data_IF_215601872872
#
_entry.id   IF_215601872872
#
_cell.length_a   1.000
_cell.length_b   1.000
_cell.length_c   1.000
_cell.angle_alpha   90.00
_cell.angle_beta   90.00
_cell.angle_gamma   90.00
#
_symmetry.space_group_name_H-M   'P 1'
#
loop_
_entity.id
_entity.type
_entity.pdbx_description
1 polymer ?
#
# COMPACT_ATOMS: atom_id res chain seq x y z
N UNK A 1 -82.53 -13.32 165.15
CA UNK A 1 -82.28 -11.91 163.87
C UNK A 1 -81.05 -11.75 163.24
N UNK A 2 -79.87 -12.84 164.33
CA UNK A 2 -78.47 -12.86 163.52
C UNK A 2 -78.78 -12.83 161.88
N UNK A 3 -79.66 -13.91 161.09
CA UNK A 3 -79.57 -14.04 159.39
C UNK A 3 -79.89 -12.71 158.76
N UNK A 4 -80.04 -11.40 159.34
CA UNK A 4 -80.61 -10.30 158.71
C UNK A 4 -79.08 -9.57 158.36
N UNK A 5 -78.00 -9.66 159.44
CA UNK A 5 -76.57 -9.14 159.46
C UNK A 5 -75.73 -9.66 158.86
N UNK A 6 -75.71 -11.08 158.34
CA UNK A 6 -74.87 -11.59 157.32
C UNK A 6 -75.33 -11.41 155.96
N UNK A 7 -76.76 -11.44 155.42
CA UNK A 7 -76.88 -10.82 154.58
C UNK A 7 -76.18 -9.54 153.77
N UNK A 8 -76.77 -8.46 154.53
CA UNK A 8 -75.57 -7.03 154.74
C UNK A 8 -74.53 -6.90 154.46
N UNK A 9 -73.78 -7.47 155.29
CA UNK A 9 -72.25 -8.07 154.87
C UNK A 9 -71.69 -8.55 153.76
N UNK A 10 -72.77 -9.07 152.84
CA UNK A 10 -72.02 -9.56 152.10
C UNK A 10 -72.49 -8.93 150.65
N UNK A 11 -73.97 -7.86 150.86
CA UNK A 11 -73.70 -6.54 149.85
C UNK A 11 -73.20 -5.74 149.96
N UNK A 12 -72.69 -5.51 151.13
CA UNK A 12 -71.05 -4.43 151.37
C UNK A 12 -70.37 -4.60 150.33
N UNK A 13 -69.59 -5.75 151.00
CA UNK A 13 -68.56 -6.40 150.44
C UNK A 13 -68.71 -7.16 148.57
N UNK A 14 -69.99 -6.72 148.23
CA UNK A 14 -69.83 -7.00 147.00
C UNK A 14 -69.60 -5.64 146.38
N UNK A 15 -70.66 -4.50 146.55
CA UNK A 15 -70.18 -3.22 146.25
C UNK A 15 -69.03 -2.27 146.04
N UNK A 16 -68.09 -2.80 147.48
CA UNK A 16 -66.81 -2.34 147.69
C UNK A 16 -65.86 -2.77 146.00
N UNK A 17 -65.97 -3.95 146.24
CA UNK A 17 -65.43 -5.32 145.29
C UNK A 17 -65.80 -4.74 143.80
N UNK A 18 -66.74 -3.99 143.61
CA UNK A 18 -67.81 -3.36 142.14
C UNK A 18 -66.57 -1.93 141.90
N UNK A 19 -66.77 -1.33 143.16
CA UNK A 19 -66.55 0.31 143.15
C UNK A 19 -64.79 -0.07 142.79
N UNK A 20 -64.24 -1.08 143.31
CA UNK A 20 -62.77 -0.82 142.65
C UNK A 20 -62.66 -1.69 141.58
N UNK A 21 -63.21 -2.71 140.87
CA UNK A 21 -62.95 -2.91 139.70
C UNK A 21 -63.41 -1.60 138.85
N UNK A 22 -64.57 -0.97 139.06
CA UNK A 22 -64.96 0.36 138.33
C UNK A 22 -63.52 1.19 138.52
N UNK A 23 -63.31 1.71 139.18
CA UNK A 23 -61.81 2.22 139.36
C UNK A 23 -61.00 1.83 138.72
N UNK A 24 -60.89 0.75 138.62
CA UNK A 24 -58.80 0.32 137.88
C UNK A 24 -59.87 0.35 136.13
N UNK A 25 -60.48 -0.08 136.13
CA UNK A 25 -61.21 0.23 134.42
C UNK A 25 -60.85 1.79 134.05
N UNK A 26 -61.45 2.71 134.24
CA UNK A 26 -60.82 3.79 134.04
C UNK A 26 -59.76 4.31 133.88
N UNK A 27 -58.84 4.01 135.31
CA UNK A 27 -57.58 4.13 135.24
C UNK A 27 -56.21 3.68 134.13
N UNK A 28 -57.03 2.37 134.01
CA UNK A 28 -56.35 1.55 132.61
C UNK A 28 -56.73 2.35 131.20
N UNK A 29 -58.30 2.87 130.98
CA UNK A 29 -58.55 3.45 129.77
C UNK A 29 -58.40 4.84 129.87
N UNK A 30 -57.93 5.81 130.72
CA UNK A 30 -57.14 7.08 131.07
C UNK A 30 -55.56 6.47 130.24
N UNK A 31 -54.91 5.46 130.67
CA UNK A 31 -53.60 5.29 130.30
C UNK A 31 -53.64 4.80 128.80
N UNK A 32 -54.55 3.92 128.45
CA UNK A 32 -55.07 3.66 126.75
C UNK A 32 -54.88 4.76 126.19
N UNK A 33 -56.04 5.84 126.34
CA UNK A 33 -55.63 6.90 125.59
C UNK A 33 -54.91 8.02 125.91
N UNK A 34 -54.02 8.22 126.51
CA UNK A 34 -52.59 8.51 126.48
C UNK A 34 -51.94 7.88 125.91
N UNK A 35 -51.89 6.97 126.08
CA UNK A 35 -50.81 6.00 124.89
C UNK A 35 -51.00 6.21 123.51
N UNK A 36 -52.40 6.56 123.31
CA UNK A 36 -52.80 6.56 121.79
C UNK A 36 -52.55 7.93 121.16
N UNK A 37 -52.88 8.74 122.52
CA UNK A 37 -52.56 10.22 121.79
C UNK A 37 -50.99 10.84 121.92
N UNK A 38 -50.08 9.99 122.55
CA UNK A 38 -49.04 10.03 122.20
C UNK A 38 -48.20 9.18 121.02
N UNK A 39 -48.83 7.69 120.87
CA UNK A 39 -48.93 7.39 119.31
C UNK A 39 -48.91 8.11 118.23
N UNK A 40 -50.38 8.86 118.43
CA UNK A 40 -50.84 9.74 117.00
C UNK A 40 -49.97 11.08 116.77
N UNK A 41 -49.51 11.69 117.99
CA UNK A 41 -48.83 12.89 117.98
C UNK A 41 -47.42 12.52 117.71
N UNK A 42 -46.95 11.21 118.14
CA UNK A 42 -45.68 10.91 117.01
C UNK A 42 -45.69 10.64 116.17
N UNK A 43 -46.39 9.89 115.60
CA UNK A 43 -46.81 9.15 114.16
C UNK A 43 -47.22 10.29 113.37
N UNK A 44 -47.74 11.51 113.56
CA UNK A 44 -48.35 13.07 112.87
C UNK A 44 -46.90 13.71 112.81
N UNK A 45 -46.15 13.61 114.06
CA UNK A 45 -44.36 14.19 113.98
C UNK A 45 -43.56 13.40 113.01
N UNK A 46 -43.43 11.93 112.36
CA UNK A 46 -42.71 11.03 111.75
C UNK A 46 -43.21 11.88 110.25
N UNK A 47 -44.77 11.63 110.16
CA UNK A 47 -45.39 11.97 109.00
C UNK A 47 -44.91 13.05 108.17
N UNK A 48 -44.55 14.19 108.88
CA UNK A 48 -44.36 15.42 108.41
C UNK A 48 -42.71 15.86 108.54
N UNK A 49 -42.13 14.70 109.05
CA UNK A 49 -40.48 14.72 108.78
C UNK A 49 -40.16 13.51 107.72
N UNK A 50 -41.07 12.44 107.21
CA UNK A 50 -41.12 12.15 105.86
C UNK A 50 -41.68 13.24 104.81
N UNK A 51 -42.71 13.63 105.32
CA UNK A 51 -43.27 14.84 103.88
C UNK A 51 -42.27 15.73 103.18
N UNK A 52 -41.28 16.10 104.32
CA UNK A 52 -40.41 17.20 104.16
C UNK A 52 -38.87 16.37 103.79
N UNK A 53 -38.93 15.45 104.07
CA UNK A 53 -37.98 14.32 103.54
C UNK A 53 -37.94 14.56 102.41
N UNK A 54 -39.02 13.81 101.86
CA UNK A 54 -39.97 13.74 100.22
C UNK A 54 -40.05 14.72 99.74
N UNK A 55 -40.25 16.09 100.48
CA UNK A 55 -40.14 17.16 99.67
C UNK A 55 -38.77 17.88 99.25
N UNK A 56 -37.85 17.22 100.53
CA UNK A 56 -36.16 17.62 99.95
C UNK A 56 -35.74 17.16 99.12
N UNK A 57 -36.04 15.71 99.09
CA UNK A 57 -35.45 14.78 97.90
C UNK A 57 -36.16 14.81 96.48
N UNK A 58 -37.36 15.13 96.37
CA UNK A 58 -37.85 15.63 95.15
C UNK A 58 -37.45 16.98 94.84
N UNK A 59 -37.32 18.19 95.69
CA UNK A 59 -36.56 19.32 94.91
C UNK A 59 -34.85 18.89 94.81
N UNK A 60 -34.10 18.43 95.46
CA UNK A 60 -32.65 17.83 94.98
C UNK A 60 -32.89 16.74 93.76
N UNK A 61 -33.65 16.05 93.44
CA UNK A 61 -33.90 15.19 91.76
C UNK A 61 -34.28 16.13 90.62
N UNK A 62 -35.03 17.38 91.21
CA UNK A 62 -35.21 18.48 90.19
C UNK A 62 -34.08 19.37 89.79
N UNK A 63 -33.32 19.64 91.04
CA UNK A 63 -31.68 20.62 90.97
C UNK A 63 -30.79 19.61 90.27
N UNK A 64 -30.98 18.08 90.08
CA UNK A 64 -29.81 17.57 89.04
C UNK A 64 -30.26 17.15 87.80
N UNK A 65 -31.57 16.92 87.86
CA UNK A 65 -31.97 16.78 86.24
C UNK A 65 -32.08 18.19 85.53
N UNK A 66 -31.92 19.57 86.46
CA UNK A 66 -31.91 20.68 85.88
C UNK A 66 -30.60 20.51 85.51
N UNK A 67 -29.65 20.16 86.06
CA UNK A 67 -28.06 20.16 85.82
C UNK A 67 -27.62 19.32 85.01
N UNK A 68 -28.05 18.33 84.93
CA UNK A 68 -27.68 16.94 83.86
C UNK A 68 -28.32 17.38 82.31
N UNK A 69 -29.35 18.88 82.59
CA UNK A 69 -29.83 19.16 80.95
C UNK A 69 -28.75 20.61 80.86
N UNK A 70 -28.31 21.13 81.96
CA UNK A 70 -27.52 21.95 81.74
C UNK A 70 -26.30 21.82 81.10
N UNK A 71 -25.75 20.68 81.45
CA UNK A 71 -24.58 20.13 80.94
C UNK A 71 -24.53 19.77 79.57
N UNK A 72 -26.13 19.05 79.40
CA UNK A 72 -25.86 18.45 77.86
C UNK A 72 -26.41 19.62 77.27
N UNK A 73 -27.08 20.71 77.46
CA UNK A 73 -27.14 22.30 76.73
C UNK A 73 -25.52 22.43 76.21
N UNK A 74 -24.86 22.67 77.33
CA UNK A 74 -23.13 23.03 77.19
C UNK A 74 -22.32 22.02 76.15
N UNK A 75 -22.58 20.69 75.95
CA UNK A 75 -22.05 19.86 75.15
C UNK A 75 -22.49 20.23 73.69
N UNK A 76 -23.80 20.26 73.75
CA UNK A 76 -24.62 20.59 72.48
C UNK A 76 -24.06 22.23 71.57
N UNK A 77 -23.93 23.01 72.83
CA UNK A 77 -23.36 24.30 72.11
C UNK A 77 -22.13 24.01 71.74
N UNK A 78 -21.43 23.44 72.61
CA UNK A 78 -19.79 23.33 71.96
C UNK A 78 -19.44 22.34 71.04
N UNK A 79 -20.39 21.09 70.63
CA UNK A 79 -20.29 20.56 69.65
C UNK A 79 -20.99 21.66 68.22
N UNK A 80 -21.76 22.42 68.32
CA UNK A 80 -22.41 23.46 67.67
C UNK A 80 -21.32 24.67 67.22
N UNK A 81 -20.49 25.00 67.91
CA UNK A 81 -19.70 25.68 67.69
C UNK A 81 -18.64 24.76 66.80
N UNK A 82 -17.97 23.89 67.32
CA UNK A 82 -17.07 22.92 66.63
C UNK A 82 -17.63 23.08 65.00
N UNK A 83 -18.85 22.24 64.96
CA UNK A 83 -19.42 22.21 63.70
C UNK A 83 -19.28 23.50 63.13
N UNK A 84 -19.54 24.65 63.48
CA UNK A 84 -19.56 25.66 62.45
C UNK A 84 -18.40 25.87 62.06
N UNK A 85 -17.34 25.78 62.72
CA UNK A 85 -15.72 26.10 62.67
C UNK A 85 -15.30 25.43 61.86
N UNK A 86 -15.57 23.98 61.40
CA UNK A 86 -15.18 22.81 60.80
C UNK A 86 -15.84 23.16 59.10
N UNK A 87 -17.50 23.68 59.05
CA UNK A 87 -17.72 24.24 58.27
C UNK A 87 -17.47 25.04 57.75
N UNK A 88 -17.02 26.24 58.26
CA UNK A 88 -16.41 27.93 57.87
C UNK A 88 -14.63 27.51 57.11
N UNK A 89 -13.84 26.25 58.21
CA UNK A 89 -12.65 25.66 57.05
C UNK A 89 -13.00 25.24 55.97
N UNK A 90 -13.65 24.25 55.87
CA UNK A 90 -14.35 23.68 54.61
C UNK A 90 -14.76 24.76 53.43
N UNK A 91 -15.50 25.98 53.70
CA UNK A 91 -15.66 27.17 53.17
C UNK A 91 -14.18 27.86 52.20
N UNK A 92 -13.34 27.95 53.20
CA UNK A 92 -11.90 28.12 53.19
C UNK A 92 -11.13 27.85 51.86
N UNK A 93 -11.30 26.36 52.38
CA UNK A 93 -10.20 25.46 51.87
C UNK A 93 -11.07 25.21 50.22
N UNK A 94 -12.45 25.09 49.96
CA UNK A 94 -12.65 25.24 48.37
C UNK A 94 -12.71 26.22 47.94
N UNK A 95 -12.58 26.95 48.62
CA UNK A 95 -12.49 28.70 47.96
C UNK A 95 -11.16 28.47 47.65
N UNK A 96 -10.36 28.08 48.43
CA UNK A 96 -8.65 28.43 48.35
C UNK A 96 -8.30 27.26 46.78
N UNK A 97 -9.18 25.69 46.83
CA UNK A 97 -9.02 25.32 46.03
C UNK A 97 -9.22 25.71 44.42
N UNK A 98 -10.77 26.63 44.51
CA UNK A 98 -11.20 26.88 43.34
C UNK A 98 -10.07 28.07 42.52
N UNK A 99 -9.83 29.04 43.71
CA UNK A 99 -8.58 30.16 42.88
C UNK A 99 -7.28 29.35 42.31
N UNK A 100 -6.69 28.24 43.06
CA UNK A 100 -5.70 27.47 42.59
C UNK A 100 -5.81 27.07 41.16
N UNK A 101 -7.41 26.55 40.69
CA UNK A 101 -7.86 25.91 39.87
C UNK A 101 -7.69 27.14 38.58
N UNK A 102 -8.34 28.43 39.03
CA UNK A 102 -8.65 29.02 38.03
C UNK A 102 -7.40 29.43 37.79
N UNK A 103 -6.22 29.99 38.29
CA UNK A 103 -4.84 30.04 38.39
C UNK A 103 -4.28 29.08 37.44
N UNK A 104 -4.53 27.99 37.36
CA UNK A 104 -4.19 26.83 36.76
C UNK A 104 -4.71 26.84 35.39
N UNK A 105 -5.51 27.02 34.92
CA UNK A 105 -6.74 27.65 33.75
C UNK A 105 -6.13 28.58 32.77
N UNK A 106 -5.35 30.06 33.55
CA UNK A 106 -5.05 31.10 33.35
C UNK A 106 -4.10 30.74 32.64
N UNK A 107 -3.16 29.87 33.55
CA UNK A 107 -1.66 29.89 33.10
C UNK A 107 -1.93 29.14 31.59
N UNK A 108 -2.60 27.77 31.85
CA UNK A 108 -2.94 27.27 30.70
C UNK A 108 -3.54 27.85 29.69
N UNK A 109 -4.16 28.78 29.34
CA UNK A 109 -4.10 29.78 28.68
C UNK A 109 -3.40 30.46 28.00
N UNK A 110 -3.13 31.45 28.84
CA UNK A 110 -1.31 31.83 28.52
C UNK A 110 -0.83 31.02 27.79
N UNK A 111 0.23 29.68 28.11
CA UNK A 111 0.27 28.75 27.53
C UNK A 111 0.10 28.11 25.83
N UNK A 112 -1.58 28.20 25.77
CA UNK A 112 -2.01 27.93 24.49
C UNK A 112 -1.36 29.07 23.67
N UNK A 113 -2.06 30.51 24.44
CA UNK A 113 -1.92 31.63 23.65
C UNK A 113 -0.19 31.96 23.30
N UNK A 114 0.68 31.75 23.82
CA UNK A 114 1.68 31.60 23.44
C UNK A 114 1.87 30.51 22.06
N UNK A 115 1.60 29.57 22.08
CA UNK A 115 2.09 28.11 20.99
C UNK A 115 1.36 28.31 20.12
N UNK A 116 0.44 29.07 19.94
CA UNK A 116 -0.74 29.49 18.97
C UNK A 116 -0.12 30.97 18.24
N UNK A 117 0.78 31.81 19.10
CA UNK A 117 1.44 32.39 18.52
C UNK A 117 2.46 31.98 18.02
N UNK A 118 3.62 30.96 18.19
CA UNK A 118 4.71 30.39 17.61
C UNK A 118 4.18 29.66 16.45
N UNK A 119 3.33 28.99 16.31
CA UNK A 119 2.48 28.33 15.33
C UNK A 119 1.88 29.40 14.73
N UNK A 120 1.53 30.72 14.40
CA UNK A 120 1.31 31.76 13.78
C UNK A 120 2.82 32.87 12.90
N UNK A 121 3.94 31.97 13.68
CA UNK A 121 4.84 32.57 13.23
C UNK A 121 5.91 32.06 12.92
N UNK A 122 5.68 30.62 13.06
CA UNK A 122 6.06 28.83 12.11
C UNK A 122 5.29 28.73 11.01
N UNK A 123 3.80 29.13 11.05
CA UNK A 123 3.12 29.62 10.13
C UNK A 123 3.22 30.91 9.56
N UNK A 124 3.72 31.64 9.48
CA UNK A 124 3.87 32.87 8.36
C UNK A 124 4.16 32.69 7.09
N UNK A 125 2.85 32.94 6.20
CA UNK A 125 2.85 32.37 4.95
C UNK A 125 4.24 32.36 4.55
N UNK A 126 4.65 31.56 3.62
CA UNK A 126 5.90 32.18 2.79
C UNK A 126 5.44 33.74 1.67
N UNK A 127 6.57 34.38 2.16
CA UNK A 127 6.27 36.06 1.78
C UNK A 127 5.72 35.19 0.03
N UNK A 128 4.75 36.80 -0.32
CA UNK A 128 4.10 36.33 -2.02
C UNK A 128 5.74 36.70 -2.27
N UNK A 129 7.12 36.99 -2.04
CA UNK A 129 8.44 37.17 -2.69
C UNK A 129 8.71 35.65 -2.39
N UNK A 130 8.81 35.30 -1.54
CA UNK A 130 9.54 33.65 -1.34
C UNK A 130 8.53 32.88 -2.62
N UNK A 131 7.42 33.43 -2.37
CA UNK A 131 6.71 32.09 -3.21
C UNK A 131 6.98 32.17 -4.71
N UNK A 132 6.80 33.78 -5.19
CA UNK A 132 7.59 33.62 -6.55
C UNK A 132 9.12 33.23 -6.98
N UNK A 133 9.99 33.50 -5.86
CA UNK A 133 10.82 33.09 -6.02
C UNK A 133 10.98 31.64 -6.30
N UNK A 134 10.26 30.74 -5.45
CA UNK A 134 10.15 29.27 -5.61
C UNK A 134 9.57 28.94 -6.97
N UNK A 135 8.40 29.90 -7.29
CA UNK A 135 7.68 29.39 -8.81
C UNK A 135 8.71 29.55 -9.43
N UNK A 136 9.48 30.63 -9.45
CA UNK A 136 10.41 31.24 -10.51
C UNK A 136 11.97 29.68 -10.86
N UNK A 137 12.44 29.67 -9.80
CA UNK A 137 13.38 28.30 -9.44
C UNK A 137 12.83 27.13 -10.14
N UNK A 138 11.26 26.78 -9.84
CA UNK A 138 10.78 25.79 -9.97
C UNK A 138 10.49 25.84 -11.80
N UNK A 139 10.33 26.95 -12.34
CA UNK A 139 9.90 27.39 -13.98
C UNK A 139 12.07 27.11 -14.39
N UNK A 140 12.71 27.65 -13.92
CA UNK A 140 14.08 27.45 -14.48
C UNK A 140 14.15 25.98 -14.20
N UNK A 141 14.11 25.20 -13.58
CA UNK A 141 14.34 23.61 -13.73
C UNK A 141 13.42 22.80 -14.47
N UNK A 142 12.34 23.21 -14.68
CA UNK A 142 11.29 22.98 -15.91
C UNK A 142 12.26 22.91 -17.37
N UNK A 143 12.61 24.54 -17.17
CA UNK A 143 12.91 24.68 -18.57
C UNK A 143 14.79 24.05 -18.97
N UNK A 144 15.25 24.10 -18.35
CA UNK A 144 16.59 23.16 -17.99
C UNK A 144 16.57 21.76 -18.15
N UNK A 145 15.51 20.94 -17.34
CA UNK A 145 15.66 19.66 -17.98
C UNK A 145 15.22 19.30 -19.22
N UNK A 146 13.73 20.40 -20.23
CA UNK A 146 13.48 20.20 -20.79
C UNK A 146 14.99 20.43 -22.24
N UNK A 147 15.82 21.28 -21.86
CA UNK A 147 16.82 21.30 -23.05
C UNK A 147 17.46 20.23 -22.98
N UNK A 148 17.87 19.36 -21.65
CA UNK A 148 18.15 18.50 -21.47
C UNK A 148 17.89 17.60 -22.32
N UNK A 149 17.27 17.30 -21.95
CA UNK A 149 15.79 16.05 -23.10
C UNK A 149 16.48 16.49 -24.56
N UNK A 150 15.90 17.73 -25.26
CA UNK A 150 16.18 17.92 -26.96
C UNK A 150 17.58 17.93 -27.16
N UNK A 151 18.75 18.10 -26.36
CA UNK A 151 20.19 17.43 -26.08
C UNK A 151 20.23 16.33 -26.21
N UNK A 152 19.60 15.35 -25.66
CA UNK A 152 19.65 13.55 -25.78
C UNK A 152 19.00 13.15 -26.66
N UNK A 153 17.61 14.04 -27.54
CA UNK A 153 17.06 13.15 -28.55
C UNK A 153 18.09 14.28 -29.92
N UNK A 154 18.58 15.08 -30.08
CA UNK A 154 19.49 15.43 -30.86
C UNK A 154 21.13 14.85 -31.29
N UNK A 155 21.40 14.02 -30.18
CA UNK A 155 22.48 13.09 -29.90
C UNK A 155 22.16 12.04 -30.28
N UNK A 156 20.73 11.43 -29.94
CA UNK A 156 20.18 9.99 -30.70
C UNK A 156 20.00 10.07 -32.17
N UNK A 157 19.32 11.46 -32.92
CA UNK A 157 19.40 11.67 -33.95
C UNK A 157 20.84 11.49 -35.25
N UNK A 158 21.78 12.24 -33.98
CA UNK A 158 22.93 12.07 -35.05
C UNK A 158 23.62 10.95 -35.10
N UNK A 159 23.33 10.17 -33.73
CA UNK A 159 23.90 8.28 -33.70
C UNK A 159 23.01 7.53 -35.08
N UNK A 160 21.93 7.85 -34.44
CA UNK A 160 20.62 6.84 -36.08
C UNK A 160 21.20 7.43 -37.37
N UNK A 161 21.60 8.52 -37.50
CA UNK A 161 21.77 9.04 -39.23
C UNK A 161 23.43 8.40 -39.43
N UNK A 162 24.37 8.23 -38.21
CA UNK A 162 25.79 7.66 -38.67
C UNK A 162 25.50 6.12 -39.04
N UNK A 163 24.78 5.89 -38.04
CA UNK A 163 24.57 4.14 -37.98
C UNK A 163 24.13 3.94 -39.37
N UNK A 164 23.06 4.38 -39.70
CA UNK A 164 22.58 4.56 -41.21
C UNK A 164 23.54 4.72 -42.36
N UNK A 165 23.89 5.86 -42.41
CA UNK A 165 25.25 6.11 -43.26
C UNK A 165 26.01 4.72 -43.35
N UNK A 166 26.90 4.16 -42.25
CA UNK A 166 27.40 3.06 -42.10
C UNK A 166 26.70 1.51 -42.66
N UNK A 167 25.36 1.71 -42.56
CA UNK A 167 24.67 0.53 -43.11
C UNK A 167 24.25 0.66 -44.61
N UNK A 168 24.26 1.70 -44.75
CA UNK A 168 23.97 2.38 -46.67
C UNK A 168 25.59 1.77 -47.15
N UNK A 169 26.98 2.55 -46.35
CA UNK A 169 27.91 2.42 -47.18
C UNK A 169 28.45 0.45 -47.62
N UNK A 170 28.04 0.24 -46.28
CA UNK A 170 28.28 -1.32 -46.31
C UNK A 170 27.24 -2.44 -47.29
N UNK A 171 25.97 -1.68 -47.58
CA UNK A 171 25.20 -2.38 -48.66
C UNK A 171 25.78 -1.75 -50.01
N UNK A 172 26.04 -0.39 -50.42
CA UNK A 172 26.59 -0.17 -51.49
C UNK A 172 27.85 -0.77 -52.25
N UNK A 173 29.10 -1.12 -50.90
CA UNK A 173 30.51 -2.05 -51.17
C UNK A 173 30.19 -3.22 -51.13
N UNK A 174 28.93 -4.08 -50.82
CA UNK A 174 28.93 -5.65 -51.07
C UNK A 174 28.17 -5.49 -52.70
N UNK A 175 27.76 -4.59 -52.98
CA UNK A 175 26.38 -4.88 -53.83
C UNK A 175 27.50 -4.46 -55.16
N UNK A 176 28.73 -3.46 -55.33
CA UNK A 176 30.14 -3.16 -55.69
C UNK A 176 30.77 -4.37 -56.35
N UNK A 177 30.77 -4.95 -54.93
CA UNK A 177 31.65 -6.36 -55.04
C UNK A 177 31.11 -7.78 -55.56
N UNK A 178 29.82 -7.82 -55.63
CA UNK A 178 29.05 -8.58 -55.86
C UNK A 178 28.69 -8.19 -57.61
N UNK A 179 28.70 -7.39 -58.21
CA UNK A 179 28.97 -7.19 -59.68
C UNK A 179 30.19 -7.32 -60.07
N UNK A 180 31.54 -6.99 -59.39
CA UNK A 180 32.70 -7.16 -59.53
C UNK A 180 33.07 -8.77 -60.13
N UNK A 181 32.50 -9.32 -58.90
CA UNK A 181 32.72 -10.80 -59.33
C UNK A 181 31.57 -11.52 -60.02
N UNK A 182 30.48 -11.31 -60.31
CA UNK A 182 29.52 -11.32 -61.49
C UNK A 182 30.17 -11.12 -62.64
N UNK A 183 31.02 -10.00 -62.80
CA UNK A 183 31.48 -9.37 -64.36
C UNK A 183 33.22 -10.47 -64.60
N UNK A 184 34.08 -10.93 -63.46
CA UNK A 184 34.78 -11.94 -63.90
C UNK A 184 33.95 -13.27 -64.10
N UNK A 185 33.36 -13.82 -63.43
CA UNK A 185 32.63 -15.01 -63.43
C UNK A 185 32.27 -15.25 -65.13
N UNK A 186 31.61 -14.14 -65.66
CA UNK A 186 31.21 -14.03 -67.06
C UNK A 186 32.29 -13.74 -67.77
N UNK A 187 33.44 -13.31 -67.44
CA UNK A 187 34.50 -13.20 -68.21
C UNK A 187 35.63 -14.32 -68.31
N UNK A 188 35.53 -15.00 -67.22
CA UNK A 188 35.78 -16.34 -67.44
C UNK A 188 34.91 -17.56 -67.77
N UNK A 189 33.37 -17.43 -68.07
CA UNK A 189 33.08 -18.55 -68.87
C UNK A 189 32.85 -18.20 -70.28
N UNK A 190 33.10 -16.97 -70.23
CA UNK A 190 33.84 -16.74 -72.20
C UNK A 190 34.46 -17.39 -72.26
N UNK A 191 36.16 -17.02 -71.80
CA UNK A 191 37.52 -17.57 -71.78
C UNK A 191 37.28 -19.50 -71.83
N UNK A 192 36.12 -20.16 -70.92
CA UNK A 192 36.41 -21.23 -70.88
C UNK A 192 35.32 -21.63 -72.60
N UNK A 193 34.21 -20.80 -72.94
CA UNK A 193 34.04 -20.87 -74.15
C UNK A 193 34.81 -21.32 -75.18
N UNK A 194 35.48 -20.17 -75.27
CA UNK A 194 36.20 -20.27 -76.46
C UNK A 194 37.32 -20.84 -76.68
N UNK A 195 37.98 -21.82 -75.29
CA UNK A 195 38.43 -22.68 -75.17
C UNK A 195 38.31 -23.91 -75.87
N UNK A 196 37.02 -24.41 -75.48
CA UNK A 196 36.08 -25.31 -76.03
C UNK A 196 35.64 -25.49 -77.58
N UNK A 197 35.82 -24.24 -77.91
CA UNK A 197 35.81 -23.20 -79.35
C UNK A 197 36.89 -24.11 -80.11
N UNK A 198 38.35 -23.93 -79.82
CA UNK A 198 39.35 -24.31 -80.24
C UNK A 198 39.78 -25.03 -79.90
N UNK A 199 39.41 -25.90 -78.97
CA UNK A 199 39.81 -27.34 -79.08
C UNK A 199 38.67 -28.92 -80.06
N UNK A 200 37.04 -27.86 -79.89
CA UNK A 200 36.94 -28.47 -81.44
C UNK A 200 37.11 -28.35 -82.42
N UNK A 201 37.69 -27.06 -82.61
CA UNK A 201 38.26 -26.63 -83.98
C UNK A 201 39.35 -27.73 -84.44
N UNK A 202 40.34 -27.74 -83.37
CA UNK A 202 41.60 -28.37 -83.54
C UNK A 202 40.82 -29.99 -83.50
N UNK A 203 40.42 -30.64 -82.82
CA UNK A 203 39.66 -32.12 -83.31
C UNK A 203 39.40 -32.91 -84.58
N UNK A 204 38.47 -31.37 -84.93
CA UNK A 204 37.85 -31.66 -86.58
C UNK A 204 39.26 -31.63 -87.56
N UNK A 205 40.12 -30.31 -86.91
CA UNK A 205 41.07 -30.72 -88.04
C UNK A 205 42.36 -31.85 -88.24
N UNK A 206 41.82 -32.48 -86.98
CA UNK A 206 42.70 -33.72 -87.05
C UNK A 206 41.85 -35.14 -87.52
N UNK A 207 40.46 -34.40 -87.39
CA UNK A 207 40.05 -35.56 -88.18
C UNK A 207 39.99 -35.67 -89.75
N UNK A 208 40.10 -34.35 -89.97
CA UNK A 208 40.17 -33.75 -91.60
C UNK A 208 41.77 -34.17 -92.25
N UNK A 209 42.01 -34.33 -91.49
CA UNK A 209 43.71 -34.82 -91.61
C UNK A 209 43.82 -36.53 -91.67
N UNK A 210 43.05 -36.72 -91.04
CA UNK A 210 42.91 -38.46 -90.55
C UNK A 210 42.51 -39.09 -91.92
N UNK A 211 40.97 -38.53 -92.08
CA UNK A 211 40.16 -39.03 -94.04
C UNK A 211 40.76 -38.41 -95.19
N UNK A 212 41.88 -37.56 -95.09
CA UNK A 212 42.98 -37.21 -96.17
C UNK A 212 43.66 -38.46 -96.17
N UNK A 213 44.50 -38.51 -95.40
CA UNK A 213 45.32 -39.84 -95.19
C UNK A 213 45.01 -41.18 -95.28
N UNK A 214 43.85 -41.96 -94.93
CA UNK A 214 43.24 -42.93 -94.55
C UNK A 214 42.53 -43.47 -95.19
N UNK A 215 41.64 -42.38 -96.40
CA UNK A 215 40.43 -42.46 -96.68
C UNK A 215 40.31 -42.11 -98.47
N UNK A 216 41.17 -40.49 -98.85
CA UNK A 216 40.61 -40.16 -100.03
C UNK A 216 41.73 -41.29 -100.71
N UNK A 217 42.75 -41.97 -100.25
CA UNK A 217 43.48 -42.61 -101.36
C UNK A 217 43.09 -44.15 -101.70
N UNK A 218 42.04 -44.35 -100.83
CA UNK A 218 41.21 -45.63 -101.21
C UNK A 218 40.46 -45.60 -102.05
N UNK A 219 39.32 -44.44 -102.34
CA UNK A 219 38.36 -43.57 -102.81
C UNK A 219 39.19 -43.22 -105.02
N UNK A 220 40.62 -42.84 -104.79
CA UNK A 220 41.25 -42.98 -105.91
C UNK A 220 41.43 -43.89 -106.66
N UNK A 221 41.46 -45.22 -106.02
CA UNK A 221 42.10 -46.26 -106.61
C UNK A 221 40.33 -47.63 -106.98
N UNK A 222 39.43 -46.52 -106.47
CA UNK A 222 37.85 -48.04 -106.73
C UNK A 222 37.14 -46.50 -107.93
N UNK A 223 37.76 -45.99 -108.59
CA UNK A 223 37.31 -45.17 -109.70
C UNK A 223 37.46 -45.76 -111.19
N UNK A 224 38.79 -46.56 -111.10
CA UNK A 224 39.85 -46.47 -112.34
C UNK A 224 39.75 -47.91 -113.14
N UNK A 225 38.46 -48.60 -112.55
CA UNK A 225 38.57 -49.91 -112.80
C UNK A 225 37.47 -50.47 -113.84
N UNK A 226 36.55 -49.79 -114.38
CA UNK A 226 35.09 -49.59 -114.70
C UNK A 226 34.41 -49.01 -115.96
N UNK A 227 35.13 -48.35 -116.85
CA UNK A 227 34.82 -47.96 -118.25
C UNK A 227 34.96 -49.27 -119.29
N UNK A 228 33.74 -48.62 -120.63
CA UNK A 228 33.07 -49.56 -121.35
C UNK A 228 32.48 -51.44 -120.78
N UNK A 229 30.97 -51.20 -121.03
CA UNK A 229 30.08 -50.48 -121.72
C UNK A 229 28.99 -49.92 -121.29
N UNK A 230 27.35 -49.93 -121.77
CA UNK A 230 27.06 -50.26 -122.96
C UNK A 230 26.43 -49.03 -123.27
N UNK A 231 25.66 -48.89 -125.02
CA UNK A 231 25.29 -47.75 -125.62
C UNK A 231 23.94 -47.72 -125.51
N UNK A 232 23.14 -46.16 -125.36
CA UNK A 232 22.34 -46.18 -126.22
C UNK A 232 21.12 -45.92 -124.91
N UNK A 233 19.87 -44.56 -125.44
CA UNK A 233 18.40 -44.45 -125.28
C UNK A 233 17.89 -44.16 -123.99
N UNK A 234 17.40 -42.67 -123.93
CA UNK A 234 16.21 -41.80 -123.51
C UNK A 234 16.12 -42.17 -122.34
N UNK A 235 15.29 -40.69 -121.90
CA UNK A 235 14.29 -40.24 -121.14
C UNK A 235 14.63 -40.30 -119.44
N UNK A 236 14.99 -38.73 -119.27
CA UNK A 236 13.81 -37.83 -118.51
C UNK A 236 13.67 -38.86 -117.41
N UNK A 237 14.05 -38.38 -116.09
CA UNK A 237 13.58 -38.11 -115.11
C UNK A 237 14.50 -37.02 -113.59
N UNK A 238 13.76 -36.00 -113.60
CA UNK A 238 13.64 -35.44 -112.00
C UNK A 238 15.53 -35.34 -111.41
N UNK A 239 15.65 -33.78 -111.82
CA UNK A 239 16.79 -33.00 -110.88
C UNK A 239 16.04 -33.29 -109.67
N UNK A 240 16.56 -33.77 -108.43
CA UNK A 240 15.60 -33.49 -107.30
C UNK A 240 17.02 -32.64 -106.62
N UNK A 241 16.05 -31.49 -105.83
CA UNK A 241 16.39 -30.48 -105.20
C UNK A 241 17.06 -30.30 -104.04
N UNK A 242 18.37 -30.61 -104.06
CA UNK A 242 18.73 -30.86 -102.48
C UNK A 242 18.36 -29.63 -101.52
N UNK A 243 17.95 -29.80 -100.64
CA UNK A 243 16.91 -28.78 -99.34
C UNK A 243 18.24 -27.95 -99.16
N UNK A 244 17.80 -26.51 -99.41
CA UNK A 244 18.29 -25.51 -98.55
C UNK A 244 18.30 -25.53 -97.18
N UNK A 245 18.46 -26.33 -96.31
CA UNK A 245 18.32 -25.81 -94.58
C UNK A 245 19.30 -25.12 -94.18
N UNK A 246 20.23 -24.85 -94.87
CA UNK A 246 21.05 -23.43 -94.55
C UNK A 246 20.12 -22.17 -94.26
N UNK A 247 19.22 -21.66 -94.64
CA UNK A 247 18.09 -20.81 -94.35
C UNK A 247 17.57 -20.34 -93.35
N UNK A 248 17.42 -22.16 -92.78
CA UNK A 248 15.92 -22.18 -91.34
C UNK A 248 16.65 -21.32 -90.12
N UNK A 249 18.18 -22.46 -89.63
CA UNK A 249 18.86 -21.61 -88.73
C UNK A 249 18.99 -20.18 -88.42
N UNK A 250 19.44 -19.34 -89.24
CA UNK A 250 19.41 -17.94 -88.79
C UNK A 250 18.43 -17.49 -89.01
N UNK A 251 17.49 -17.57 -89.34
CA UNK A 251 15.66 -17.02 -89.09
C UNK A 251 15.47 -17.62 -87.92
N UNK A 252 15.93 -18.71 -86.78
CA UNK A 252 15.06 -18.43 -85.93
C UNK A 252 15.69 -17.96 -84.68
N UNK A 253 17.22 -17.26 -85.18
CA UNK A 253 18.37 -16.70 -84.05
C UNK A 253 17.53 -15.65 -84.35
N UNK A 254 17.55 -14.81 -85.92
CA UNK A 254 16.58 -13.81 -85.64
C UNK A 254 15.58 -13.37 -84.93
N UNK A 255 14.65 -14.77 -85.24
CA UNK A 255 13.28 -14.83 -84.23
C UNK A 255 13.21 -14.38 -82.76
N UNK A 256 13.91 -15.16 -82.42
CA UNK A 256 14.44 -14.87 -80.54
C UNK A 256 15.18 -13.29 -80.89
N UNK A 257 15.96 -12.57 -80.94
CA UNK A 257 16.83 -11.45 -81.01
C UNK A 257 15.42 -10.72 -81.04
N UNK A 258 14.03 -10.86 -81.72
CA UNK A 258 12.92 -9.93 -82.27
C UNK A 258 11.87 -10.36 -80.98
N UNK A 259 12.30 -10.78 -79.93
CA UNK A 259 11.16 -11.51 -79.13
C UNK A 259 11.62 -11.22 -77.63
N UNK A 260 12.96 -10.28 -77.19
CA UNK A 260 13.12 -9.71 -76.27
C UNK A 260 11.81 -8.47 -75.60
N UNK A 261 11.65 -8.40 -74.86
CA UNK A 261 10.26 -7.33 -74.62
C UNK A 261 11.09 -5.96 -74.47
N UNK A 262 10.30 -5.08 -75.05
CA UNK A 262 10.59 -3.54 -75.18
C UNK A 262 11.10 -3.19 -73.89
N UNK A 263 12.29 -2.53 -73.42
CA UNK A 263 13.09 -1.52 -72.22
C UNK A 263 11.63 -0.73 -71.47
N UNK A 264 11.07 -1.13 -70.40
CA UNK A 264 10.36 -0.98 -69.98
C UNK A 264 10.39 0.95 -69.83
N UNK A 265 9.66 1.71 -70.68
CA UNK A 265 9.97 3.12 -71.29
C UNK A 265 9.56 3.84 -70.38
N UNK A 266 10.02 4.30 -68.95
CA UNK A 266 9.82 5.42 -67.87
C UNK A 266 9.40 6.85 -68.50
N UNK A 267 8.24 6.49 -68.41
CA UNK A 267 7.29 7.79 -68.76
C UNK A 267 6.82 8.43 -67.80
N UNK A 268 7.19 9.42 -67.29
CA UNK A 268 6.71 10.13 -66.11
C UNK A 268 4.92 10.37 -66.34
N UNK A 269 4.52 9.73 -65.71
CA UNK A 269 2.46 10.06 -65.48
C UNK A 269 2.63 10.30 -64.48
N UNK A 270 1.65 11.06 -63.50
CA UNK A 270 1.08 11.35 -62.39
C UNK A 270 -0.51 10.55 -62.39
N UNK A 271 -0.31 9.20 -61.91
CA UNK A 271 -1.54 7.99 -62.26
C UNK A 271 -1.99 7.58 -60.72
N UNK A 272 -2.48 8.05 -60.34
CA UNK A 272 -3.36 7.70 -58.72
C UNK A 272 -3.91 6.48 -59.11
N UNK A 273 -3.63 5.38 -58.45
CA UNK A 273 -4.72 3.70 -58.59
C UNK A 273 -3.99 2.81 -57.90
N UNK A 274 -5.08 2.40 -56.48
CA UNK A 274 -4.76 1.79 -55.80
C UNK A 274 -4.93 0.47 -55.77
N UNK A 275 -4.17 -0.36 -56.31
CA UNK A 275 -4.25 -1.89 -56.52
C UNK A 275 -3.20 -2.69 -56.61
N UNK A 276 -2.35 -3.27 -55.09
CA UNK A 276 -1.01 -4.08 -55.37
C UNK A 276 -0.66 -4.44 -54.52
N UNK A 277 -1.22 -4.57 -53.21
CA UNK A 277 -0.14 -4.51 -51.45
C UNK A 277 0.14 -5.87 -51.32
N UNK A 278 -0.64 -6.96 -51.53
CA UNK A 278 -0.50 -8.29 -51.41
C UNK A 278 0.95 -9.26 -51.53
N UNK A 279 1.19 -9.51 -52.97
CA UNK A 279 2.42 -9.99 -53.55
C UNK A 279 3.80 -9.54 -52.21
N UNK A 280 4.48 -8.13 -52.93
CA UNK A 280 5.18 -7.87 -52.19
C UNK A 280 5.70 -8.14 -50.67
N UNK A 281 4.42 -8.30 -49.93
CA UNK A 281 4.74 -8.65 -48.92
C UNK A 281 4.99 -9.73 -48.25
N UNK A 282 3.96 -10.80 -49.10
CA UNK A 282 4.14 -12.35 -49.05
C UNK A 282 5.73 -12.62 -49.05
N UNK A 283 6.70 -12.59 -50.27
CA UNK A 283 7.97 -13.01 -50.66
C UNK A 283 8.83 -12.19 -49.41
N UNK A 284 8.77 -11.41 -49.09
CA UNK A 284 10.34 -10.76 -48.04
C UNK A 284 9.47 -11.62 -47.00
N UNK A 285 8.31 -12.04 -46.31
CA UNK A 285 8.17 -13.17 -45.19
C UNK A 285 8.52 -14.20 -45.76
N UNK A 286 8.82 -14.84 -46.76
CA UNK A 286 9.22 -16.14 -47.14
C UNK A 286 10.87 -16.53 -47.19
N UNK A 287 11.30 -15.25 -47.69
CA UNK A 287 13.06 -15.17 -47.51
C UNK A 287 13.32 -15.28 -45.99
N UNK A 288 12.96 -14.21 -44.84
CA UNK A 288 13.24 -14.11 -43.95
C UNK A 288 12.65 -15.42 -43.09
N UNK A 289 11.58 -16.48 -43.37
CA UNK A 289 11.19 -17.38 -42.82
C UNK A 289 12.18 -18.90 -43.18
N UNK A 290 12.91 -18.15 -44.52
CA UNK A 290 13.51 -19.57 -45.20
C UNK A 290 15.51 -19.40 -44.23
N UNK A 291 15.85 -18.60 -43.82
CA UNK A 291 17.51 -17.71 -43.72
C UNK A 291 16.94 -18.04 -42.11
N UNK A 292 16.07 -18.09 -42.11
CA UNK A 292 16.02 -18.36 -39.93
C UNK A 292 16.45 -19.54 -39.95
N UNK A 293 16.95 -20.53 -40.22
CA UNK A 293 17.11 -21.52 -40.38
C UNK A 293 18.70 -22.06 -39.80
N UNK A 294 19.44 -20.76 -40.42
CA UNK A 294 21.01 -20.67 -40.03
C UNK A 294 20.93 -20.06 -39.01
N UNK A 295 21.95 -20.89 -38.76
CA UNK A 295 22.80 -20.35 -36.78
C UNK A 295 22.94 -19.31 -36.84
N UNK A 296 21.64 -18.70 -36.35
CA UNK A 296 22.13 -16.97 -35.83
C UNK A 296 23.93 -16.56 -35.14
N UNK A 297 24.13 -15.57 -35.72
CA UNK A 297 25.46 -15.59 -34.65
C UNK A 297 24.91 -15.19 -33.00
N UNK A 298 26.11 -16.14 -32.50
CA UNK A 298 25.54 -16.27 -30.88
C UNK A 298 25.73 -14.93 -30.27
N UNK A 299 24.58 -13.58 -30.28
CA UNK A 299 24.94 -12.43 -29.54
C UNK A 299 25.90 -12.95 -28.07
N UNK A 300 26.25 -12.07 -27.22
CA UNK A 300 27.24 -12.24 -26.14
C UNK A 300 26.25 -12.32 -25.02
N UNK A 301 26.38 -14.00 -24.38
CA UNK A 301 25.43 -14.30 -23.76
C UNK A 301 25.36 -13.03 -22.58
N UNK A 302 26.38 -12.65 -22.17
CA UNK A 302 26.28 -11.55 -21.10
C UNK A 302 25.24 -10.67 -21.64
N UNK A 303 24.83 -10.17 -22.27
CA UNK A 303 23.84 -9.10 -22.38
C UNK A 303 22.73 -9.34 -22.28
N UNK A 304 22.79 -10.49 -22.50
CA UNK A 304 21.32 -11.15 -22.16
C UNK A 304 21.08 -11.71 -20.51
N UNK A 305 22.04 -12.18 -20.02
CA UNK A 305 22.20 -12.16 -18.40
C UNK A 305 22.27 -10.82 -17.67
N UNK A 306 22.95 -9.71 -18.41
CA UNK A 306 22.95 -8.22 -17.66
C UNK A 306 21.68 -7.75 -17.57
N UNK A 307 20.65 -8.24 -18.93
CA UNK A 307 19.57 -7.39 -18.37
C UNK A 307 18.86 -8.51 -17.64
N UNK A 308 18.47 -9.57 -17.74
CA UNK A 308 18.12 -10.12 -16.76
C UNK A 308 18.19 -10.01 -15.28
N UNK A 309 19.70 -9.40 -14.74
CA UNK A 309 19.96 -9.18 -13.48
C UNK A 309 19.50 -7.85 -13.22
N UNK A 310 19.66 -6.70 -14.32
CA UNK A 310 19.07 -5.37 -13.66
C UNK A 310 17.75 -5.67 -13.54
N UNK A 311 17.11 -5.99 -14.09
CA UNK A 311 15.47 -6.55 -13.94
C UNK A 311 15.04 -7.17 -12.72
N UNK A 312 15.81 -8.19 -12.18
CA UNK A 312 16.05 -8.81 -10.48
C UNK A 312 16.44 -7.59 -9.59
N UNK A 313 17.57 -7.10 -9.72
CA UNK A 313 17.77 -5.73 -8.59
C UNK A 313 16.83 -4.83 -8.87
N UNK A 314 16.43 -4.21 -9.90
CA UNK A 314 14.72 -3.11 -10.14
C UNK A 314 13.67 -3.14 -9.17
N UNK A 315 13.58 -4.80 -9.37
CA UNK A 315 12.21 -5.68 -8.64
C UNK A 315 12.79 -5.78 -7.01
N UNK A 316 13.80 -6.14 -6.47
CA UNK A 316 14.41 -6.00 -5.41
C UNK A 316 14.27 -4.32 -4.77
N UNK A 317 15.04 -3.45 -5.63
CA UNK A 317 14.59 -2.24 -5.47
C UNK A 317 13.59 -1.81 -4.74
N UNK A 318 12.35 -2.08 -5.68
CA UNK A 318 10.96 -1.89 -5.24
C UNK A 318 10.74 -2.20 -4.61
N UNK A 319 10.72 -3.52 -4.23
CA UNK A 319 10.21 -4.26 -2.70
C UNK A 319 10.70 -3.52 -1.49
N UNK A 320 11.90 -3.45 -1.64
CA UNK A 320 12.72 -2.74 -0.11
C UNK A 320 12.33 -1.57 0.19
N UNK A 321 12.33 -0.75 -1.19
CA UNK A 321 12.33 0.93 -0.96
C UNK A 321 10.19 0.83 -0.33
N UNK A 322 9.91 0.05 -0.88
CA UNK A 322 7.97 0.12 -0.50
C UNK A 322 8.08 -0.62 0.52
N UNK A 323 8.45 -1.47 1.53
CA UNK A 323 8.77 -2.11 3.08
C UNK A 323 8.95 -0.73 3.71
N UNK A 324 10.12 0.13 3.33
CA UNK A 324 10.79 1.20 3.88
C UNK A 324 9.60 2.33 3.90
N UNK A 325 8.89 2.01 2.97
CA UNK A 325 7.48 2.73 3.06
C UNK A 325 6.60 3.37 3.88
N UNK A 326 5.95 1.82 3.87
CA UNK A 326 5.36 0.99 4.41
C UNK A 326 6.05 1.23 5.67
N UNK A 327 6.85 0.94 6.21
CA UNK A 327 6.94 0.84 8.07
C UNK A 327 7.48 2.40 8.38
N UNK A 328 7.25 3.03 7.75
CA UNK A 328 7.72 4.53 7.96
C UNK A 328 6.24 5.34 8.04
N UNK A 329 5.39 4.73 7.65
CA UNK A 329 3.92 5.46 7.57
C UNK A 329 3.20 4.80 8.72
N UNK A 330 3.26 3.51 9.20
CA UNK A 330 3.20 2.51 10.11
C UNK A 330 3.46 3.04 11.79
N UNK A 331 5.14 3.67 11.22
CA UNK A 331 5.42 4.20 12.50
C UNK A 331 4.98 5.68 13.02
N UNK A 332 4.66 6.38 11.58
CA UNK A 332 3.93 7.89 12.19
C UNK A 332 2.66 7.83 12.43
N UNK A 333 2.00 6.32 12.19
CA UNK A 333 0.48 6.06 12.51
C UNK A 333 0.69 5.81 13.88
N UNK A 334 1.21 4.94 14.34
CA UNK A 334 1.99 5.20 16.09
C UNK A 334 1.96 6.43 16.72
N UNK A 335 3.09 6.84 16.16
CA UNK A 335 3.15 8.39 16.91
C UNK A 335 2.08 9.18 16.96
N UNK A 336 0.72 9.35 16.17
CA UNK A 336 -0.27 9.77 16.09
C UNK A 336 -1.40 8.98 16.80
N UNK A 337 -1.21 8.06 17.20
CA UNK A 337 -2.13 7.44 17.92
C UNK A 337 -1.52 7.25 19.39
N UNK A 338 -0.14 7.47 20.07
CA UNK A 338 -0.31 8.08 21.38
C UNK A 338 -0.18 8.80 21.36
N UNK A 339 -0.15 9.96 20.62
CA UNK A 339 -0.36 11.62 21.05
C UNK A 339 -2.02 12.00 20.63
N UNK A 340 -2.53 10.76 21.25
CA UNK A 340 -4.07 10.97 21.36
C UNK A 340 -4.53 10.22 22.02
N UNK A 341 -3.25 8.99 22.92
CA UNK A 341 -3.83 8.74 24.17
C UNK A 341 -3.60 9.25 25.32
N UNK A 342 -2.65 10.87 24.97
CA UNK A 342 -2.29 11.95 26.08
C UNK A 342 -3.36 13.29 26.23
#
# INVERSE_FOLDING_TARGET
>A
MEHHLYIEKITEERRIRDEQQNFNLGSQDAHKDYRRRRKTKNNHFRNLKLQDSRRLQSKLNISFILLKSDERNQKVKEQNKRVKQLLEKFRQEKLQQETQKKQLEEQREEEIKQKLLQIKEKFKVLSTDEIKEHQNQYKKYQEEHQQQLENLRVQKKSQETYFSQQVQSRIRSRTYQSQLDMMKEEEQKRKESEERIRNQIKHRFAYDQIVKENFLPKISHSIDQSTHTIINKKQQNQISPIKSDSKILGNQYLRQIRKLPKRPRIQSQMGVDQSSSSTLRRDYLSEIRQHSKRKTPQAPIDIKLQADMLERESRQAYTKNKLKGDQLLMDSIKQKMLLLEI
#
